data_IF_373795039538
#
_entry.id   IF_373795039538
#
_cell.length_a   1.000
_cell.length_b   1.000
_cell.length_c   1.000
_cell.angle_alpha   90.00
_cell.angle_beta   90.00
_cell.angle_gamma   90.00
#
_symmetry.space_group_name_H-M   'P 1'
#
loop_
_entity.id
_entity.type
_entity.pdbx_description
1 polymer ?
#
# COMPACT_ATOMS: atom_id res chain seq x y z
N UNK A 1 5.44 -13.10 -34.04
CA UNK A 1 4.38 -11.74 -33.36
C UNK A 1 5.86 -11.25 -32.24
N UNK A 2 6.09 -9.99 -32.78
CA UNK A 2 6.53 -9.11 -31.90
C UNK A 2 5.66 -8.60 -31.04
N UNK A 3 5.58 -9.53 -29.56
CA UNK A 3 4.81 -8.64 -28.35
C UNK A 3 5.17 -7.50 -28.23
N UNK A 4 4.56 -6.37 -28.06
CA UNK A 4 4.63 -5.45 -28.25
C UNK A 4 4.81 -4.49 -26.54
N UNK A 5 5.99 -4.11 -26.33
CA UNK A 5 6.27 -4.15 -25.11
C UNK A 5 5.43 -3.55 -23.79
N UNK A 6 5.16 -3.70 -22.91
CA UNK A 6 4.31 -2.82 -22.18
C UNK A 6 4.81 -1.62 -21.63
N UNK A 7 4.13 -0.54 -21.61
CA UNK A 7 4.92 0.84 -21.46
C UNK A 7 3.21 1.37 -20.31
N UNK A 8 4.27 3.24 -20.05
CA UNK A 8 2.47 3.49 -19.57
C UNK A 8 1.55 3.67 -20.20
N UNK A 9 1.76 4.07 -21.79
CA UNK A 9 0.67 4.22 -22.26
C UNK A 9 -0.19 2.90 -23.03
N UNK A 10 -0.17 1.81 -22.96
CA UNK A 10 -0.38 0.92 -23.04
C UNK A 10 -0.83 -0.07 -22.03
N UNK A 11 -0.12 -0.40 -20.88
CA UNK A 11 -0.64 -0.86 -19.68
C UNK A 11 -1.95 -1.25 -19.62
N UNK A 12 -3.04 -0.55 -19.46
CA UNK A 12 -4.03 -0.84 -19.66
C UNK A 12 -5.06 -1.91 -20.50
N UNK A 13 -4.64 -1.70 -21.94
CA UNK A 13 -5.20 -2.40 -23.03
C UNK A 13 -4.23 -3.75 -22.92
N UNK A 14 -3.28 -3.71 -22.56
CA UNK A 14 -2.42 -4.37 -22.21
C UNK A 14 -2.92 -5.58 -21.13
N UNK A 15 -3.68 -4.69 -20.14
CA UNK A 15 -4.03 -5.63 -18.74
C UNK A 15 -5.74 -6.43 -19.27
N UNK A 16 -6.46 -5.42 -20.42
CA UNK A 16 -7.60 -5.75 -20.58
C UNK A 16 -7.63 -6.76 -22.23
N UNK A 17 -6.68 -6.86 -22.26
CA UNK A 17 -6.64 -7.60 -23.45
C UNK A 17 -6.36 -9.36 -22.60
N UNK A 18 -5.41 -9.02 -21.74
CA UNK A 18 -5.00 -10.48 -20.69
C UNK A 18 -5.92 -10.79 -19.52
N UNK A 19 -6.85 -9.56 -19.06
CA UNK A 19 -7.71 -9.93 -18.19
C UNK A 19 -8.76 -9.49 -18.89
N UNK A 20 -9.85 -9.72 -19.36
CA UNK A 20 -11.24 -9.22 -20.30
C UNK A 20 -12.00 -8.70 -18.89
N UNK A 21 -12.36 -9.72 -18.03
CA UNK A 21 -13.11 -9.49 -17.09
C UNK A 21 -13.01 -8.55 -16.48
N UNK A 22 -11.94 -7.82 -16.09
CA UNK A 22 -11.20 -6.87 -15.19
C UNK A 22 -11.38 -5.71 -16.08
N UNK A 23 -12.09 -5.03 -17.43
CA UNK A 23 -12.28 -4.23 -17.83
C UNK A 23 -12.84 -3.05 -18.16
N UNK A 24 -13.93 -3.42 -16.66
CA UNK A 24 -14.52 -1.94 -16.28
C UNK A 24 -14.18 -1.48 -15.07
N UNK A 25 -12.87 -2.80 -14.28
CA UNK A 25 -12.03 -1.93 -13.17
C UNK A 25 -10.61 -1.15 -13.81
N UNK A 26 -10.40 -1.64 -15.21
CA UNK A 26 -9.28 -1.05 -15.43
C UNK A 26 -9.89 0.02 -15.64
N UNK A 27 -11.16 0.51 -16.83
CA UNK A 27 -11.59 1.87 -17.01
C UNK A 27 -12.22 2.45 -15.85
N UNK A 28 -12.04 2.19 -14.82
CA UNK A 28 -12.90 3.35 -13.79
C UNK A 28 -11.47 3.77 -13.33
N UNK A 29 -10.33 3.48 -13.75
CA UNK A 29 -9.02 4.19 -13.31
C UNK A 29 -8.62 5.37 -14.02
N UNK A 30 -9.42 5.24 -15.03
CA UNK A 30 -9.02 6.82 -15.89
C UNK A 30 -9.67 7.88 -15.06
N UNK A 31 -9.04 8.75 -14.42
CA UNK A 31 -9.59 10.08 -13.64
C UNK A 31 -8.74 10.86 -14.81
N UNK A 32 -10.21 12.30 -15.68
CA UNK A 32 -9.76 13.01 -16.31
C UNK A 32 -8.34 13.86 -15.15
N UNK A 33 -7.22 14.22 -16.08
CA UNK A 33 -5.62 15.09 -15.72
C UNK A 33 -5.20 14.34 -14.95
N UNK A 34 -5.04 13.20 -14.45
CA UNK A 34 -4.65 12.29 -13.38
C UNK A 34 -3.23 11.67 -14.24
N UNK A 35 -1.90 12.09 -13.74
CA UNK A 35 -0.48 12.06 -13.99
C UNK A 35 -0.28 10.66 -14.14
N UNK A 36 0.52 10.33 -15.48
CA UNK A 36 0.59 8.95 -16.22
C UNK A 36 1.07 7.86 -15.08
N UNK A 37 2.00 8.24 -14.49
CA UNK A 37 2.98 7.57 -12.86
C UNK A 37 2.13 7.04 -12.30
N UNK A 38 0.55 7.93 -11.74
CA UNK A 38 -0.12 7.37 -10.63
C UNK A 38 -1.20 6.57 -11.42
N UNK A 39 -1.98 6.73 -12.38
CA UNK A 39 -2.89 5.71 -13.32
C UNK A 39 -2.06 4.55 -13.14
N UNK A 40 -0.57 4.68 -13.75
CA UNK A 40 0.06 3.01 -13.44
C UNK A 40 0.32 2.54 -12.34
N UNK A 41 0.48 3.38 -11.16
CA UNK A 41 1.01 2.88 -9.78
C UNK A 41 -0.77 2.19 -9.45
N UNK A 42 -1.99 2.92 -10.05
CA UNK A 42 -3.27 1.91 -9.40
C UNK A 42 -3.41 1.06 -10.40
N UNK A 43 -3.15 1.31 -11.53
CA UNK A 43 -3.35 0.04 -12.38
C UNK A 43 -3.03 -1.53 -11.80
N UNK A 44 -2.09 -1.18 -11.51
CA UNK A 44 -0.81 -2.48 -10.66
C UNK A 44 -1.43 -2.48 -9.35
N UNK A 45 -1.56 -1.37 -8.67
CA UNK A 45 -2.12 -1.96 -7.10
C UNK A 45 -3.19 -2.38 -6.82
N UNK A 46 -4.25 -1.51 -7.48
CA UNK A 46 -5.77 -1.57 -7.32
C UNK A 46 -6.36 -3.03 -8.26
N UNK A 47 -6.18 -2.73 -9.19
CA UNK A 47 -6.77 -3.70 -10.33
C UNK A 47 -5.78 -5.22 -10.31
N UNK A 48 -4.43 -4.80 -10.39
CA UNK A 48 -3.41 -6.39 -11.04
C UNK A 48 -3.28 -6.83 -9.98
N UNK A 49 -2.80 -6.16 -9.01
CA UNK A 49 -2.33 -7.04 -7.59
C UNK A 49 -3.70 -7.23 -6.95
N UNK A 50 -4.79 -6.68 -6.35
CA UNK A 50 -5.76 -6.57 -5.33
C UNK A 50 -7.00 -7.04 -6.20
N UNK A 51 -6.87 -7.12 -7.58
CA UNK A 51 -8.71 -7.67 -8.07
C UNK A 51 -8.62 -8.83 -8.66
N UNK A 52 -7.27 -8.93 -9.61
CA UNK A 52 -6.97 -9.81 -10.79
C UNK A 52 -6.22 -11.01 -9.90
N UNK A 53 -4.88 -10.37 -9.12
CA UNK A 53 -3.98 -11.54 -8.52
C UNK A 53 -4.28 -12.30 -7.41
N UNK A 54 -4.93 -11.21 -6.63
CA UNK A 54 -5.32 -12.20 -5.26
C UNK A 54 -6.55 -12.65 -5.42
N UNK A 55 -7.54 -12.59 -6.18
CA UNK A 55 -8.45 -12.86 -6.33
C UNK A 55 -8.59 -14.86 -7.11
N UNK A 56 -7.04 -14.55 -7.82
CA UNK A 56 -7.07 -15.93 -8.28
C UNK A 56 -5.77 -16.65 -7.50
N UNK A 57 -5.73 -16.18 -6.17
CA UNK A 57 -4.95 -17.12 -5.40
C UNK A 57 -5.75 -17.45 -4.58
N UNK A 58 -6.54 -16.62 -3.53
CA UNK A 58 -8.17 -17.02 -2.98
C UNK A 58 -8.79 -18.26 -3.75
N UNK A 59 -9.45 -18.06 -4.75
CA UNK A 59 -9.76 -18.86 -5.24
C UNK A 59 -9.24 -20.14 -6.35
N UNK A 60 -8.20 -19.96 -6.11
CA UNK A 60 -7.10 -21.43 -6.39
C UNK A 60 -7.03 -21.42 -8.10
N UNK A 61 -7.47 -20.70 -8.89
CA UNK A 61 -7.75 -20.69 -10.41
C UNK A 61 -6.23 -20.52 -10.82
N UNK A 62 -5.65 -21.86 -11.20
CA UNK A 62 -4.46 -22.22 -12.08
C UNK A 62 -4.15 -21.12 -13.10
N UNK A 63 -5.19 -21.35 -13.81
CA UNK A 63 -5.00 -20.72 -15.35
C UNK A 63 -4.66 -19.36 -15.19
N UNK A 64 -5.45 -18.86 -14.36
CA UNK A 64 -5.56 -17.23 -13.95
C UNK A 64 -4.13 -17.17 -13.39
N UNK A 65 -3.54 -17.41 -12.38
CA UNK A 65 -2.55 -17.32 -11.87
C UNK A 65 -0.96 -17.30 -12.81
N UNK A 66 -1.32 -18.53 -13.47
CA UNK A 66 0.03 -18.40 -14.03
C UNK A 66 -0.28 -17.61 -15.90
N UNK A 67 -1.75 -17.10 -15.76
CA UNK A 67 -1.24 -15.16 -16.62
C UNK A 67 -1.28 -14.80 -15.49
N UNK A 68 -1.49 -14.63 -14.78
CA UNK A 68 -0.76 -13.36 -13.70
C UNK A 68 0.91 -13.35 -13.49
N UNK A 69 1.21 -14.36 -13.23
CA UNK A 69 2.95 -14.62 -13.07
C UNK A 69 3.20 -14.17 -14.30
N UNK A 70 2.81 -14.79 -15.66
CA UNK A 70 3.17 -14.17 -17.06
C UNK A 70 3.34 -12.71 -17.43
N UNK A 71 2.20 -12.36 -17.04
CA UNK A 71 2.07 -10.82 -17.17
C UNK A 71 2.97 -10.16 -16.23
N UNK A 72 3.20 -10.27 -14.59
CA UNK A 72 4.68 -9.81 -13.83
C UNK A 72 5.51 -9.98 -14.69
N UNK A 73 5.77 -11.22 -15.23
CA UNK A 73 7.37 -11.23 -15.92
C UNK A 73 7.11 -9.73 -17.43
N UNK A 74 6.36 -10.10 -18.00
CA UNK A 74 6.52 -9.61 -18.79
C UNK A 74 5.98 -7.83 -18.48
N UNK A 75 5.77 -7.41 -17.84
CA UNK A 75 5.50 -5.92 -17.17
C UNK A 75 7.29 -5.65 -16.81
N UNK A 76 7.85 -6.52 -16.12
CA UNK A 76 9.20 -6.25 -15.18
C UNK A 76 10.41 -6.62 -16.45
N UNK A 77 9.62 -7.02 -17.96
CA UNK A 77 10.86 -7.03 -19.02
C UNK A 77 10.26 -5.62 -19.96
N UNK A 78 9.03 -5.25 -19.36
CA UNK A 78 8.64 -3.49 -20.60
C UNK A 78 9.82 -2.80 -20.94
N UNK A 79 11.14 -3.13 -20.25
CA UNK A 79 12.25 -1.56 -20.66
C UNK A 79 11.30 0.20 -19.98
N UNK A 80 10.39 -0.01 -20.21
CA UNK A 80 9.74 0.90 -19.31
C UNK A 80 9.87 1.09 -18.13
N UNK A 81 10.89 2.39 -17.37
CA UNK A 81 11.02 1.84 -16.15
C UNK A 81 9.80 2.25 -14.99
N UNK A 82 9.04 2.89 -15.23
CA UNK A 82 8.03 3.55 -14.79
C UNK A 82 6.61 2.01 -14.27
N UNK A 83 6.76 1.00 -15.33
CA UNK A 83 5.95 0.11 -15.22
C UNK A 83 6.52 -1.18 -14.70
N UNK A 84 8.16 -0.97 -14.55
CA UNK A 84 8.98 -1.76 -14.28
C UNK A 84 9.25 -1.48 -12.56
N UNK A 85 9.38 -0.26 -11.99
CA UNK A 85 9.17 0.24 -11.01
C UNK A 85 7.89 0.26 -10.41
N UNK A 86 6.33 0.17 -10.59
CA UNK A 86 5.39 -0.15 -9.95
C UNK A 86 4.95 -1.63 -9.55
N UNK A 87 5.43 -2.57 -10.80
CA UNK A 87 5.41 -4.10 -10.26
C UNK A 87 6.51 -4.20 -9.43
N UNK A 88 7.60 -3.32 -9.07
CA UNK A 88 8.61 -3.71 -7.95
C UNK A 88 7.94 -3.17 -6.33
N UNK A 89 7.03 -2.08 -6.87
CA UNK A 89 6.56 -1.70 -5.62
C UNK A 89 5.65 -2.04 -4.98
N UNK A 90 4.54 -2.74 -6.00
CA UNK A 90 3.44 -3.07 -5.18
C UNK A 90 3.35 -5.04 -5.82
N UNK A 91 3.92 -5.68 -6.22
CA UNK A 91 3.82 -6.82 -6.44
C UNK A 91 4.39 -7.53 -5.77
N UNK A 92 6.01 -7.60 -5.71
CA UNK A 92 6.89 -7.77 -5.07
C UNK A 92 6.21 -7.90 -3.19
N UNK A 93 5.84 -7.24 -2.75
CA UNK A 93 5.27 -6.95 -1.39
C UNK A 93 4.17 -8.16 -1.19
N UNK A 94 3.41 -7.86 -2.18
CA UNK A 94 2.13 -8.50 -2.65
C UNK A 94 2.06 -9.79 -2.54
N UNK A 95 3.22 -10.59 -3.47
CA UNK A 95 3.01 -11.92 -3.67
C UNK A 95 3.68 -12.78 -2.82
N UNK A 96 4.48 -12.18 -1.39
CA UNK A 96 5.13 -12.23 -0.45
C UNK A 96 4.16 -11.91 0.44
N UNK A 97 2.88 -11.65 0.93
CA UNK A 97 2.12 -11.09 1.85
C UNK A 97 1.24 -12.56 2.62
N UNK A 98 1.37 -13.75 2.11
CA UNK A 98 0.95 -14.63 2.69
C UNK A 98 1.21 -16.19 2.57
N UNK A 99 1.63 -16.92 3.06
CA UNK A 99 2.07 -18.06 2.58
C UNK A 99 2.28 -18.76 1.83
N UNK A 100 0.75 -19.32 1.29
CA UNK A 100 0.41 -19.24 -0.12
C UNK A 100 0.44 -18.95 -1.14
N UNK A 101 0.53 -16.98 -1.32
CA UNK A 101 1.14 -16.84 -2.00
C UNK A 101 2.53 -17.01 -2.30
N UNK A 102 3.35 -16.71 -1.19
CA UNK A 102 4.99 -16.89 -1.36
C UNK A 102 4.92 -18.38 -2.04
N UNK A 103 4.01 -19.09 -1.57
CA UNK A 103 4.15 -20.97 -1.73
C UNK A 103 3.89 -20.82 -3.53
N UNK A 104 3.47 -20.24 -4.10
CA UNK A 104 2.36 -20.03 -5.64
C UNK A 104 4.08 -19.38 -6.59
N UNK A 105 4.79 -18.34 -5.79
CA UNK A 105 5.57 -17.81 -6.06
C UNK A 105 6.60 -18.67 -6.54
N UNK A 106 7.12 -19.36 -5.40
CA UNK A 106 8.21 -20.62 -5.66
C UNK A 106 8.14 -21.14 -7.12
N UNK A 107 6.55 -21.42 -6.78
CA UNK A 107 6.33 -22.79 -7.80
C UNK A 107 6.09 -22.03 -9.69
N UNK A 108 5.47 -21.01 -9.36
CA UNK A 108 5.24 -20.02 -11.11
C UNK A 108 6.00 -18.79 -11.09
N UNK A 109 6.23 -18.17 -10.24
CA UNK A 109 7.25 -16.40 -10.45
C UNK A 109 8.65 -17.13 -11.50
N UNK A 110 8.72 -16.03 -12.26
CA UNK A 110 9.94 -16.28 -13.38
C UNK A 110 11.11 -15.34 -12.94
N UNK A 111 11.95 -15.75 -13.56
CA UNK A 111 13.21 -15.59 -12.99
C UNK A 111 12.92 -13.70 -12.74
N UNK A 112 12.64 -12.94 -13.50
CA UNK A 112 12.65 -11.52 -13.45
C UNK A 112 11.99 -11.43 -11.99
N UNK A 113 10.81 -11.69 -11.99
CA UNK A 113 9.99 -11.22 -10.69
C UNK A 113 11.26 -12.28 -9.08
N UNK A 114 11.60 -13.57 -9.18
CA UNK A 114 12.55 -13.69 -8.63
C UNK A 114 13.29 -13.03 -8.15
N UNK A 115 14.07 -12.10 -9.13
CA UNK A 115 15.54 -11.55 -8.96
C UNK A 115 14.89 -10.49 -8.17
N UNK A 116 13.81 -9.27 -9.06
CA UNK A 116 13.33 -8.32 -8.06
C UNK A 116 13.15 -8.90 -6.63
N UNK A 117 12.87 -9.79 -6.06
CA UNK A 117 12.22 -10.28 -4.73
C UNK A 117 13.74 -10.58 -3.92
N UNK A 118 14.74 -10.91 -4.56
CA UNK A 118 16.37 -11.36 -4.01
C UNK A 118 16.67 -9.51 -3.61
N UNK A 119 16.20 -8.94 -4.81
CA UNK A 119 16.58 -6.94 -4.43
C UNK A 119 16.29 -6.63 -3.30
N UNK A 120 15.54 -7.13 -3.12
CA UNK A 120 14.21 -5.97 -1.76
C UNK A 120 14.38 -6.91 -1.04
N UNK A 121 14.85 -8.24 -0.72
CA UNK A 121 14.71 -8.80 0.48
C UNK A 121 16.38 -8.67 0.64
N UNK A 122 17.27 -8.59 -0.01
CA UNK A 122 18.87 -8.64 0.10
C UNK A 122 19.55 -9.91 0.30
N UNK A 123 18.77 -11.02 -0.89
CA UNK A 123 18.81 -12.43 -0.90
C UNK A 123 17.99 -13.29 -1.66
N UNK A 124 18.32 -14.69 -0.95
CA UNK A 124 17.86 -15.59 -1.80
C UNK A 124 17.06 -16.38 -0.61
N UNK A 125 17.12 -15.80 0.66
CA UNK A 125 16.15 -16.22 1.66
C UNK A 125 14.92 -16.83 1.79
N UNK A 126 14.21 -15.94 0.87
CA UNK A 126 12.75 -16.10 1.12
C UNK A 126 12.19 -17.44 0.04
N UNK A 127 13.08 -18.16 -0.84
CA UNK A 127 13.06 -18.99 -1.67
C UNK A 127 13.07 -20.40 -0.79
N UNK A 128 13.41 -20.43 0.32
CA UNK A 128 13.96 -21.68 1.40
C UNK A 128 13.03 -21.16 3.13
N UNK A 129 12.32 -20.34 3.14
CA UNK A 129 11.99 -19.58 4.31
C UNK A 129 10.78 -20.07 4.74
N UNK A 130 10.22 -20.96 5.31
CA UNK A 130 9.17 -21.60 5.95
C UNK A 130 8.56 -20.52 7.04
N UNK A 131 9.35 -19.63 7.02
CA UNK A 131 8.95 -17.96 8.31
C UNK A 131 7.55 -17.91 7.63
N UNK A 132 6.66 -17.94 8.24
CA UNK A 132 5.18 -16.91 8.42
C UNK A 132 5.15 -15.75 7.40
N UNK A 133 4.85 -15.97 5.64
CA UNK A 133 4.74 -15.06 5.06
C UNK A 133 3.88 -13.81 5.21
N UNK A 134 4.19 -13.16 6.29
CA UNK A 134 3.24 -11.86 7.27
C UNK A 134 1.35 -12.56 6.75
N UNK A 135 0.89 -13.82 6.77
CA UNK A 135 -0.54 -14.16 7.16
C UNK A 135 -0.99 -12.99 8.20
N UNK A 136 -0.89 -12.59 8.69
CA UNK A 136 -0.87 -11.15 9.70
C UNK A 136 -1.94 -9.91 9.12
N UNK A 137 -2.81 -10.48 8.16
CA UNK A 137 -4.20 -9.32 8.16
C UNK A 137 -4.84 -10.38 8.81
N UNK A 138 -4.89 -10.39 10.06
CA UNK A 138 -6.14 -11.32 10.50
C UNK A 138 -7.12 -10.77 10.25
N UNK A 139 -8.39 -11.71 9.99
CA UNK A 139 -9.51 -11.52 8.95
C UNK A 139 -10.56 -10.29 9.26
N UNK A 140 -10.19 -9.84 10.74
CA UNK A 140 -10.41 -8.15 11.39
C UNK A 140 -9.23 -7.32 11.43
N UNK A 141 -8.67 -7.39 10.40
CA UNK A 141 -7.73 -6.33 9.96
C UNK A 141 -8.43 -4.85 10.10
N UNK A 142 -7.73 -4.05 10.66
CA UNK A 142 -7.29 -2.28 10.27
C UNK A 142 -6.11 -1.93 9.80
N UNK A 143 -5.83 -0.59 9.35
CA UNK A 143 -4.88 -0.09 8.86
C UNK A 143 -5.13 1.42 9.30
N UNK A 144 -4.36 2.24 9.80
CA UNK A 144 -4.21 3.44 9.89
C UNK A 144 -3.08 4.08 9.58
N UNK A 145 -3.84 5.28 8.81
CA UNK A 145 -2.59 6.29 7.75
C UNK A 145 -2.35 7.34 8.98
N UNK A 146 -1.10 7.59 9.29
CA UNK A 146 -1.04 8.53 10.05
C UNK A 146 -0.27 9.26 9.45
N UNK A 147 -0.38 11.42 9.03
CA UNK A 147 0.30 12.02 8.57
C UNK A 147 0.81 13.07 9.03
N UNK A 148 1.60 13.56 9.64
CA UNK A 148 2.27 14.51 10.34
C UNK A 148 3.29 15.54 9.14
N UNK A 149 1.52 16.36 8.96
CA UNK A 149 1.64 17.45 7.76
C UNK A 149 1.42 18.95 8.71
N UNK A 150 2.16 20.24 8.33
CA UNK A 150 2.41 21.25 8.93
C UNK A 150 1.69 21.76 10.72
N UNK A 151 2.69 20.65 11.43
CA UNK A 151 2.26 21.11 12.57
C UNK A 151 1.11 20.31 13.63
N UNK A 152 0.34 19.56 12.40
CA UNK A 152 -1.02 18.74 12.90
C UNK A 152 -0.32 17.10 12.05
N UNK A 153 -1.20 16.25 13.19
CA UNK A 153 -1.02 14.89 12.43
C UNK A 153 -2.91 14.91 12.44
N UNK A 154 -2.56 14.05 10.91
CA UNK A 154 -3.53 13.56 10.84
C UNK A 154 -3.56 12.60 10.41
N UNK A 155 -4.97 11.67 10.97
CA UNK A 155 -5.23 10.01 11.09
C UNK A 155 -6.22 9.50 10.19
N UNK A 156 -6.60 8.71 9.26
CA UNK A 156 -7.23 8.17 8.73
C UNK A 156 -7.42 6.59 8.11
N UNK A 157 -9.16 5.47 8.55
CA UNK A 157 -8.52 4.70 8.28
C UNK A 157 -8.34 4.03 6.68
N UNK A 158 -8.32 2.90 6.82
CA UNK A 158 -7.88 1.95 5.49
C UNK A 158 -8.98 0.38 6.01
N UNK A 159 -9.72 -0.14 5.52
CA UNK A 159 -10.10 -1.35 5.86
C UNK A 159 -10.10 -2.38 4.64
N UNK A 160 -9.26 -3.21 4.37
CA UNK A 160 -9.19 -4.82 3.56
C UNK A 160 -10.62 -5.22 3.04
N UNK A 161 -11.58 -4.57 2.07
CA UNK A 161 -12.61 -5.41 1.53
C UNK A 161 -12.47 -6.98 1.10
N UNK A 162 -13.73 -7.53 1.30
CA UNK A 162 -13.30 -9.14 1.20
C UNK A 162 -13.10 -9.28 -0.39
N UNK A 163 -13.53 -8.51 -1.19
CA UNK A 163 -13.13 -8.71 -2.64
C UNK A 163 -11.86 -7.96 -2.95
N UNK A 164 -11.02 -7.19 -2.17
CA UNK A 164 -9.42 -7.17 -2.21
C UNK A 164 -9.25 -5.55 -2.60
N UNK A 165 -10.30 -5.25 -2.46
CA UNK A 165 -10.37 -3.21 -2.66
C UNK A 165 -10.12 -2.52 -1.54
N UNK A 166 -9.75 -1.47 -1.51
CA UNK A 166 -9.23 -0.71 -0.72
C UNK A 166 -9.42 0.59 -0.16
N UNK A 167 -10.57 0.99 0.66
CA UNK A 167 -11.57 2.16 0.95
C UNK A 167 -10.93 2.81 2.49
N UNK A 168 -10.47 4.30 2.27
CA UNK A 168 -10.31 5.06 2.96
C UNK A 168 -11.73 5.69 3.45
N UNK A 169 -11.36 5.21 5.33
CA UNK A 169 -13.02 5.01 5.83
C UNK A 169 -12.86 5.99 6.45
N UNK A 170 -13.97 7.07 7.02
CA UNK A 170 -13.86 7.83 8.12
C UNK A 170 -14.12 6.75 9.43
N UNK A 171 -13.87 7.37 10.71
CA UNK A 171 -13.99 8.87 10.78
C UNK A 171 -12.12 9.43 10.60
N UNK A 172 -12.58 10.49 9.92
CA UNK A 172 -10.67 11.46 10.69
C UNK A 172 -10.52 11.97 11.59
N UNK A 173 -9.62 11.92 12.40
CA UNK A 173 -8.85 11.90 13.20
C UNK A 173 -7.65 14.05 12.84
N UNK A 174 -8.08 14.71 13.60
CA UNK A 174 -6.80 15.60 13.64
C UNK A 174 -6.13 16.09 14.58
N UNK A 175 -5.03 16.56 14.97
CA UNK A 175 -4.59 16.62 16.52
C UNK A 175 -3.18 17.04 16.16
N UNK A 176 -2.35 18.10 16.95
CA UNK A 176 -1.43 18.98 17.40
C UNK A 176 -0.16 18.06 17.20
N UNK A 177 0.43 18.38 16.29
CA UNK A 177 2.28 17.66 16.50
C UNK A 177 3.32 17.40 17.71
N UNK A 178 2.87 18.27 18.42
CA UNK A 178 3.66 18.30 19.89
C UNK A 178 2.36 17.75 21.22
N UNK A 179 1.43 16.90 20.87
CA UNK A 179 0.37 15.90 21.12
C UNK A 179 1.62 15.22 22.34
N UNK A 180 1.20 15.23 23.85
CA UNK A 180 1.89 14.11 24.64
C UNK A 180 1.57 12.83 24.27
N UNK A 181 2.31 11.92 24.59
CA UNK A 181 2.15 10.52 23.62
C UNK A 181 0.91 9.54 24.44
N UNK A 182 0.15 9.71 25.31
CA UNK A 182 -0.41 9.33 25.86
C UNK A 182 -2.09 9.85 25.49
N UNK A 183 -2.10 11.02 25.37
CA UNK A 183 -3.04 11.33 24.48
C UNK A 183 -3.13 11.34 22.75
N UNK A 184 -2.13 11.17 22.24
CA UNK A 184 -2.14 10.72 21.12
C UNK A 184 -2.55 9.18 20.40
N UNK A 185 -2.12 8.75 21.74
CA UNK A 185 -2.41 6.68 21.52
C UNK A 185 -3.73 7.06 22.16
N UNK A 186 -4.38 7.58 22.94
CA UNK A 186 -5.92 7.60 23.30
C UNK A 186 -6.85 7.76 22.22
N UNK A 187 -6.59 8.92 21.54
CA UNK A 187 -7.27 9.48 20.19
C UNK A 187 -6.81 8.22 19.01
N UNK A 188 -5.87 8.01 18.74
CA UNK A 188 -5.70 6.74 18.00
C UNK A 188 -6.83 5.53 18.20
N UNK A 189 -6.35 5.16 19.85
CA UNK A 189 -7.39 3.81 20.17
C UNK A 189 -8.72 3.77 19.82
N UNK A 190 -9.48 5.49 20.05
CA UNK A 190 -10.35 5.50 19.83
C UNK A 190 -10.92 5.54 18.37
N UNK A 191 -9.98 5.64 18.00
CA UNK A 191 -10.30 5.79 16.10
C UNK A 191 -10.41 4.28 15.84
N UNK A 192 -9.70 3.41 16.19
CA UNK A 192 -9.10 2.38 16.00
C UNK A 192 -10.57 1.18 16.43
N UNK A 193 -11.37 1.62 17.94
CA UNK A 193 -12.67 0.91 18.03
C UNK A 193 -13.91 1.82 17.33
N UNK A 194 -13.88 2.65 16.33
CA UNK A 194 -14.80 3.17 15.94
C UNK A 194 -14.54 2.88 14.30
N UNK A 195 -13.46 2.50 14.18
CA UNK A 195 -13.07 1.43 12.96
C UNK A 195 -13.79 0.36 12.78
N UNK A 196 -13.53 -0.67 14.05
CA UNK A 196 -14.09 -1.95 14.37
C UNK A 196 -15.87 -1.72 14.53
N UNK A 197 -15.94 -0.51 14.99
CA UNK A 197 -17.76 -0.75 15.65
C UNK A 197 -18.27 -0.46 14.10
N UNK A 198 -17.68 0.16 13.41
CA UNK A 198 -18.50 1.05 12.11
C UNK A 198 -18.64 -0.29 10.70
N UNK A 199 -20.23 -0.24 10.32
CA UNK A 199 -20.26 -0.70 9.15
C UNK A 199 -19.48 -0.90 8.43
N UNK A 200 -19.68 -2.01 7.72
CA UNK A 200 -18.67 -1.28 5.90
C UNK A 200 -19.41 -0.50 5.36
N UNK A 201 -19.41 0.55 5.06
CA UNK A 201 -19.87 1.47 4.30
C UNK A 201 -19.40 1.42 2.84
N UNK A 202 -19.86 0.85 1.65
CA UNK A 202 -19.22 0.31 0.42
C UNK A 202 -19.06 1.80 0.14
N UNK A 203 -18.20 2.75 -0.02
CA UNK A 203 -17.88 3.70 -1.33
C UNK A 203 -16.30 3.50 -0.94
N UNK A 204 -15.76 4.07 -2.47
CA UNK A 204 -15.21 4.54 -2.94
C UNK A 204 -13.70 4.94 -2.40
N UNK A 205 -12.15 5.09 -2.99
CA UNK A 205 -11.43 5.67 -2.97
C UNK A 205 -11.65 7.01 -2.03
N UNK A 206 -12.13 7.67 -1.20
CA UNK A 206 -11.94 9.28 -1.01
C UNK A 206 -10.78 9.88 -0.10
N UNK A 207 -10.08 9.76 -1.25
CA UNK A 207 -8.45 10.48 -1.26
C UNK A 207 -8.40 11.83 -1.26
N UNK A 208 -9.68 12.49 -2.06
CA UNK A 208 -10.51 14.09 -2.08
C UNK A 208 -10.99 14.15 -0.78
N UNK A 209 -11.61 13.53 -0.02
CA UNK A 209 -12.14 14.27 1.20
C UNK A 209 -10.95 14.36 2.46
N UNK A 210 -10.19 13.15 2.63
CA UNK A 210 -8.96 13.26 2.86
C UNK A 210 -8.40 14.74 3.06
N UNK A 211 -7.72 14.73 1.28
CA UNK A 211 -7.15 16.20 1.40
C UNK A 211 -8.32 17.35 1.84
N UNK A 212 -9.26 17.66 1.37
CA UNK A 212 -10.25 18.18 2.10
C UNK A 212 -10.55 18.49 3.22
N UNK A 213 -10.43 17.08 4.29
CA UNK A 213 -10.04 17.60 5.68
C UNK A 213 -9.56 18.23 6.27
N UNK A 214 -7.60 17.84 5.70
CA UNK A 214 -6.51 18.45 5.36
C UNK A 214 -6.77 19.96 5.41
N UNK A 215 -7.68 20.82 4.80
CA UNK A 215 -7.55 21.77 4.45
C UNK A 215 -7.31 22.13 2.82
N UNK A 216 -8.42 21.24 2.22
CA UNK A 216 -7.94 21.47 0.36
C UNK A 216 -7.16 21.61 -0.05
N UNK A 217 -5.91 20.64 0.74
CA UNK A 217 -4.74 20.65 0.06
C UNK A 217 -4.49 19.85 -1.49
N UNK A 218 -3.53 19.71 -2.25
CA UNK A 218 -3.78 19.15 -3.26
C UNK A 218 -2.21 17.96 -2.87
N UNK A 219 -2.92 16.62 -3.23
CA UNK A 219 -2.46 15.40 -3.31
C UNK A 219 -0.93 15.45 -2.82
N UNK A 220 -0.42 16.27 -4.42
CA UNK A 220 0.85 16.36 -4.54
C UNK A 220 1.82 16.81 -3.24
N UNK A 221 0.83 17.74 -2.91
CA UNK A 221 1.98 18.83 -1.60
C UNK A 221 1.60 18.24 -0.36
N UNK A 222 0.61 17.87 -0.08
CA UNK A 222 0.64 16.91 0.69
C UNK A 222 1.27 15.59 0.87
N UNK A 223 1.16 14.91 0.15
CA UNK A 223 2.28 13.58 -0.04
C UNK A 223 3.98 13.97 -0.01
N UNK A 224 3.99 14.90 -0.52
CA UNK A 224 5.92 15.17 -0.18
C UNK A 224 6.25 15.44 0.87
N UNK A 225 5.35 16.63 1.71
CA UNK A 225 5.75 17.10 2.55
C UNK A 225 4.86 16.31 3.96
N UNK A 226 3.88 15.46 3.77
CA UNK A 226 3.21 14.62 5.42
C UNK A 226 4.51 14.40 5.31
N UNK A 227 4.73 13.41 6.75
CA UNK A 227 5.50 12.63 7.46
C UNK A 227 4.31 11.36 7.70
N UNK A 228 4.72 10.00 7.18
CA UNK A 228 3.91 9.34 7.11
C UNK A 228 3.74 8.04 7.82
N UNK A 229 2.93 7.73 8.81
CA UNK A 229 3.22 5.87 9.61
C UNK A 229 1.94 5.46 8.79
N UNK A 230 1.99 3.99 8.89
CA UNK A 230 1.21 2.84 8.79
C UNK A 230 1.05 1.88 9.79
N UNK A 231 0.20 2.06 10.75
CA UNK A 231 -0.38 1.53 12.08
C UNK A 231 -1.40 0.39 11.12
N UNK A 232 -0.51 -0.83 11.29
CA UNK A 232 -1.91 -2.19 11.16
C UNK A 232 -2.08 -2.77 12.64
N UNK A 233 -3.39 -2.84 13.02
CA UNK A 233 -4.08 -3.36 14.15
C UNK A 233 -4.92 -4.78 13.82
N UNK A 234 -5.06 -5.25 15.42
CA UNK A 234 -5.59 -6.56 14.88
C UNK A 234 -6.61 -6.59 16.07
N UNK A 235 -8.05 -6.76 15.68
CA UNK A 235 -9.45 -6.64 16.42
C UNK A 235 -8.96 -8.02 17.52
N UNK A 236 -8.77 -9.03 17.43
CA UNK A 236 -8.93 -10.33 18.44
C UNK A 236 -7.44 -10.00 19.10
N UNK A 237 -6.17 -9.52 18.66
CA UNK A 237 -5.01 -10.03 19.55
C UNK A 237 -4.92 -8.24 20.33
N UNK A 238 -5.68 -7.74 19.95
CA UNK A 238 -4.70 -6.22 20.41
C UNK A 238 -3.83 -6.06 19.78
N UNK A 239 -2.87 -6.14 19.30
CA UNK A 239 -1.60 -6.13 18.73
C UNK A 239 -1.68 -4.69 17.74
N UNK A 240 -0.73 -3.86 17.81
CA UNK A 240 -0.19 -3.15 16.56
C UNK A 240 1.36 -3.42 16.59
N UNK A 241 1.24 -2.87 15.15
CA UNK A 241 2.53 -3.14 14.30
C UNK A 241 2.78 -1.42 13.44
N UNK A 242 3.61 -0.49 14.03
CA UNK A 242 3.64 0.38 13.97
C UNK A 242 4.51 0.69 12.31
N UNK A 243 4.77 1.31 11.56
CA UNK A 243 6.09 1.45 10.59
C UNK A 243 5.76 2.70 9.48
N UNK A 244 7.00 3.34 10.16
CA UNK A 244 7.25 4.49 10.09
C UNK A 244 7.52 4.04 8.27
N UNK A 245 7.47 5.33 6.92
CA UNK A 245 7.45 5.07 5.71
C UNK A 245 8.83 6.32 5.51
N UNK A 246 9.50 5.60 4.94
CA UNK A 246 10.51 6.10 4.15
C UNK A 246 9.78 6.56 2.60
N UNK A 247 9.77 7.74 2.17
CA UNK A 247 8.86 8.39 0.77
C UNK A 247 10.66 8.30 -0.25
N UNK A 248 10.49 8.44 -1.08
CA UNK A 248 11.02 8.51 -2.25
C UNK A 248 10.44 9.18 -3.06
N UNK A 249 11.10 10.20 -3.99
CA UNK A 249 10.73 10.74 -5.23
C UNK A 249 12.05 10.89 -6.46
N UNK A 250 11.41 10.41 -7.51
CA UNK A 250 12.54 10.40 -8.47
C UNK A 250 11.48 10.66 -10.05
N UNK A 251 11.99 11.82 -9.97
CA UNK A 251 11.00 13.12 -11.13
C UNK A 251 9.66 13.06 -10.60
N UNK A 252 8.32 12.34 -11.63
CA UNK A 252 7.03 12.84 -11.01
C UNK A 252 6.19 11.52 -10.01
N UNK A 253 7.36 10.34 -10.04
CA UNK A 253 6.90 9.58 -9.34
C UNK A 253 7.41 9.67 -7.56
N UNK A 254 6.24 9.30 -6.82
CA UNK A 254 6.28 9.01 -6.00
C UNK A 254 5.91 8.02 -5.00
N UNK A 255 7.44 7.20 -4.43
CA UNK A 255 7.30 6.38 -3.85
C UNK A 255 7.36 6.07 -2.38
N UNK A 256 7.08 5.24 -1.74
CA UNK A 256 7.19 5.10 -0.40
C UNK A 256 6.97 3.61 0.17
N UNK A 257 8.47 3.23 0.79
CA UNK A 257 8.73 1.98 1.18
C UNK A 257 8.71 2.08 3.06
N UNK A 258 8.45 0.87 3.96
CA UNK A 258 7.96 0.60 5.30
C UNK A 258 9.71 0.75 5.85
N UNK A 259 9.80 1.46 6.92
CA UNK A 259 10.78 1.07 7.71
C UNK A 259 10.94 0.15 8.73
N UNK A 260 11.52 -0.12 9.84
CA UNK A 260 12.20 -1.13 11.00
C UNK A 260 9.85 -0.73 11.61
N UNK A 261 9.71 -1.95 11.82
CA UNK A 261 8.49 -2.03 12.48
C UNK A 261 9.01 -1.93 13.79
N UNK A 262 7.58 -1.34 14.57
CA UNK A 262 7.21 -1.27 16.27
C UNK A 262 6.46 -1.70 16.09
N UNK A 263 6.67 -2.76 17.21
CA UNK A 263 5.81 -3.63 17.68
C UNK A 263 4.91 -2.88 19.04
N UNK A 264 3.68 -2.81 18.79
CA UNK A 264 2.33 -2.67 20.38
C UNK A 264 1.73 -4.03 20.40
N UNK A 265 2.62 -4.37 22.01
CA UNK A 265 1.34 -5.06 22.20
C UNK A 265 -0.22 -5.50 22.90
N UNK A 266 -0.65 -4.16 23.48
CA UNK A 266 -1.82 -3.97 23.19
C UNK A 266 -2.25 -2.37 22.58
N UNK A 267 -2.16 -2.21 21.81
CA UNK A 267 -2.92 -1.06 21.01
C UNK A 267 -3.95 0.22 22.13
N UNK A 268 -4.54 -0.70 23.10
CA UNK A 268 -5.48 -0.25 24.35
C UNK A 268 -4.40 0.30 24.93
N UNK A 269 -3.65 0.34 24.85
CA UNK A 269 -2.44 1.01 26.21
C UNK A 269 -1.88 2.14 25.07
N UNK A 270 -2.23 3.41 25.31
CA UNK A 270 -2.56 4.65 24.97
C UNK A 270 -1.31 5.13 24.95
N UNK A 271 -0.30 5.17 26.21
CA UNK A 271 0.74 5.74 25.93
C UNK A 271 1.73 4.45 25.18
N UNK A 272 1.68 3.50 25.60
CA UNK A 272 2.48 3.13 24.13
C UNK A 272 2.25 3.07 22.59
N UNK A 273 1.17 3.11 22.15
CA UNK A 273 0.72 3.21 20.85
C UNK A 273 1.12 4.66 21.04
N UNK A 274 0.39 5.91 21.49
CA UNK A 274 1.21 6.69 20.93
C UNK A 274 2.87 7.09 20.43
N UNK A 275 3.40 6.63 21.97
CA UNK A 275 5.07 6.55 21.84
C UNK A 275 5.02 5.71 20.46
N UNK A 276 4.82 4.76 20.24
CA UNK A 276 5.23 3.80 19.09
C UNK A 276 4.97 5.19 17.30
N UNK A 277 3.71 5.78 17.92
CA UNK A 277 3.75 6.23 16.28
C UNK A 277 4.60 7.49 16.29
N UNK A 278 4.36 8.64 17.46
CA UNK A 278 5.40 9.38 17.55
C UNK A 278 6.46 9.26 16.87
N UNK A 279 7.61 8.37 17.47
CA UNK A 279 8.64 7.64 17.47
C UNK A 279 8.96 7.03 16.17
N UNK A 280 7.81 6.70 15.14
CA UNK A 280 8.31 5.80 13.97
C UNK A 280 7.64 7.67 13.05
N UNK A 281 7.13 8.79 13.22
CA UNK A 281 7.14 9.31 12.46
C UNK A 281 8.53 10.48 12.82
N UNK A 282 9.11 10.46 13.90
CA UNK A 282 10.17 11.14 13.82
C UNK A 282 11.35 10.20 13.12
N UNK A 283 11.39 9.43 12.85
CA UNK A 283 12.22 8.29 11.74
C UNK A 283 11.51 8.40 10.63
N UNK A 284 10.19 8.60 10.22
CA UNK A 284 9.96 8.42 8.70
C UNK A 284 10.54 9.64 7.84
N UNK A 285 10.39 9.43 6.08
CA UNK A 285 11.15 10.94 5.58
C UNK A 285 9.77 11.15 4.58
N UNK A 286 10.40 12.32 4.83
CA UNK A 286 9.62 13.65 3.42
C UNK A 286 10.08 13.64 1.88
N UNK A 287 9.61 13.59 1.01
CA UNK A 287 10.19 13.68 -0.17
C UNK A 287 10.05 15.32 -0.30
N UNK A 288 9.72 16.22 0.43
CA UNK A 288 9.56 17.60 0.05
C UNK A 288 10.89 18.65 0.47
N UNK A 289 11.17 18.91 -1.01
CA UNK A 289 11.91 19.82 -0.85
C UNK A 289 13.54 19.95 0.14
N UNK A 290 14.47 19.34 -0.87
CA UNK A 290 16.16 20.19 -0.44
C UNK A 290 16.02 21.97 -0.86
N UNK A 291 15.58 22.74 -0.28
CA UNK A 291 16.29 24.04 -0.17
C UNK A 291 17.03 24.49 -1.19
N UNK A 292 16.86 25.45 -2.34
CA UNK A 292 17.89 25.97 -2.84
C UNK A 292 18.81 26.09 -2.23
N UNK A 293 19.99 25.33 -2.61
CA UNK A 293 21.33 26.04 -1.78
C UNK A 293 21.30 27.45 -2.44
N UNK A 294 21.59 28.15 -0.43
CA UNK A 294 22.32 29.68 -0.46
C UNK A 294 23.03 30.27 -1.17
#
# INVERSE_FOLDING_TARGET
MMTELVTVDNLAEYLTDRFPEAAVDIAAMYVDDDPAWLVTAELVRDVFVSRIFRRAVVDRDVKVLDLCYSAVEDMLSAGDAQVCRSVREYVVPAVLSSAQWAGDTRLRGGPLLAGAIDSERGGRGWRTSDVDYHDRRPLRSASIGVHGYHGVLYAHAYRPHADGGSGIVRPFLAMPSDVEPEVAGSRLAVLIRDVFSSEIQESAHDVAELLKFVGDVEWRDFHTNARTVTIIVAEDSFRACVSPRHKRQDGDWFGSRPGELLDVADWREAAALGRAVLTALAISSTTGWNAPAS
#
